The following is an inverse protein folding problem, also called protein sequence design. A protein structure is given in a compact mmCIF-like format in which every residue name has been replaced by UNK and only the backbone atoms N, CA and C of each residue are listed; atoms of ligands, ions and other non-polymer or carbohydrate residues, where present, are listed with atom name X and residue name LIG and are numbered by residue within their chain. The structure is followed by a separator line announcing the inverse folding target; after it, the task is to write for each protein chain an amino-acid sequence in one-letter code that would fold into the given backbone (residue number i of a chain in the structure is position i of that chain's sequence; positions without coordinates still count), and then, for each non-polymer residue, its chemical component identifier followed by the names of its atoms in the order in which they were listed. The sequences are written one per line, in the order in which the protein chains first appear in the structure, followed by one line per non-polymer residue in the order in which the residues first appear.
data_IF_163717183332
#
_entry.id   IF_163717183332
#
_cell.length_a   1.000
_cell.length_b   1.000
_cell.length_c   1.000
_cell.angle_alpha   90.00
_cell.angle_beta   90.00
_cell.angle_gamma   90.00
#
_symmetry.space_group_name_H-M   'P 1'
#
loop_
_entity.id
_entity.type
_entity.pdbx_description
1 polymer ?
#
# COMPACT_ATOMS: atom_id res chain seq x y z
N UNK A 1 2.20 -18.93 8.79
CA UNK A 1 1.22 -19.02 10.11
C UNK A 1 0.25 -18.85 9.87
N UNK A 2 -0.69 -18.89 10.89
CA UNK A 2 -2.19 -18.86 10.64
C UNK A 2 -2.63 -17.54 11.60
N UNK A 3 -3.67 -17.07 11.16
CA UNK A 3 -4.38 -16.23 12.56
C UNK A 3 -5.21 -16.49 13.46
N UNK A 4 -5.10 -16.28 14.32
CA UNK A 4 -5.57 -16.35 15.68
C UNK A 4 -7.36 -15.93 15.36
N UNK A 5 -8.32 -16.40 15.65
CA UNK A 5 -9.59 -16.18 15.68
C UNK A 5 -9.76 -14.25 16.02
N UNK A 6 -8.94 -14.02 16.95
CA UNK A 6 -8.77 -12.74 17.62
C UNK A 6 -7.94 -11.90 16.59
N UNK A 7 -7.14 -12.36 16.03
CA UNK A 7 -6.29 -11.86 15.21
C UNK A 7 -7.69 -11.24 13.77
N UNK A 8 -8.10 -11.87 13.47
CA UNK A 8 -9.32 -12.37 12.23
C UNK A 8 -10.27 -11.81 12.34
N UNK A 9 -10.75 -11.31 14.01
CA UNK A 9 -11.70 -10.55 13.92
C UNK A 9 -11.46 -8.82 14.44
N UNK A 10 -10.05 -9.20 14.89
CA UNK A 10 -9.65 -7.50 14.81
C UNK A 10 -9.71 -7.25 13.12
N UNK A 11 -8.67 -8.00 12.58
CA UNK A 11 -8.70 -7.23 11.15
C UNK A 11 -10.41 -7.25 10.51
N UNK A 12 -11.36 -8.01 10.76
CA UNK A 12 -12.54 -7.56 10.06
C UNK A 12 -13.62 -6.58 10.80
N UNK A 13 -12.97 -5.89 12.14
CA UNK A 13 -13.53 -4.93 12.88
C UNK A 13 -13.31 -3.64 13.02
N UNK A 14 -11.69 -3.50 12.20
CA UNK A 14 -10.35 -2.52 12.52
C UNK A 14 -10.25 -2.11 10.77
N UNK A 15 -10.26 -3.20 9.95
CA UNK A 15 -10.09 -3.56 8.43
C UNK A 15 -8.26 -3.35 8.31
N UNK A 16 -8.04 -3.27 9.39
CA UNK A 16 -6.21 -3.70 9.71
C UNK A 16 -5.68 -4.80 10.55
N UNK A 17 -4.27 -5.24 10.42
CA UNK A 17 -3.90 -5.90 11.27
C UNK A 17 -2.40 -5.77 11.58
N UNK A 18 -1.75 -5.73 12.59
CA UNK A 18 -0.08 -5.49 12.91
C UNK A 18 0.57 -7.17 12.82
N UNK A 19 1.06 -7.58 12.00
CA UNK A 19 2.36 -8.65 12.51
C UNK A 19 3.33 -8.56 12.90
N UNK A 20 3.97 -8.31 13.96
CA UNK A 20 4.97 -7.62 14.78
C UNK A 20 6.14 -8.62 14.47
N UNK A 21 7.28 -8.37 14.34
CA UNK A 21 8.49 -8.74 14.06
C UNK A 21 8.36 -10.22 12.80
N UNK A 22 7.72 -9.86 11.68
CA UNK A 22 6.92 -11.06 11.07
C UNK A 22 8.64 -11.12 10.08
N UNK A 23 8.79 -10.15 8.92
CA UNK A 23 9.74 -10.29 8.19
C UNK A 23 11.25 -10.42 9.16
N UNK A 24 11.90 -11.19 8.37
CA UNK A 24 13.93 -11.54 9.07
C UNK A 24 14.20 -9.92 8.50
N UNK A 25 14.70 -10.16 9.52
CA UNK A 25 15.48 -8.56 9.32
C UNK A 25 16.58 -8.16 8.57
N UNK A 26 17.13 -9.38 8.56
CA UNK A 26 18.18 -9.28 7.02
C UNK A 26 18.00 -9.73 5.53
N UNK A 27 16.51 -10.40 6.05
CA UNK A 27 15.78 -10.36 4.34
C UNK A 27 15.46 -8.52 4.03
N UNK A 28 14.70 -8.18 5.48
CA UNK A 28 14.62 -6.74 5.24
C UNK A 28 15.93 -5.20 4.48
N UNK A 29 16.85 -5.80 5.45
CA UNK A 29 18.04 -5.28 4.84
C UNK A 29 18.95 -5.35 3.49
N UNK A 30 18.22 -6.71 3.11
CA UNK A 30 18.91 -6.68 1.73
C UNK A 30 17.85 -6.12 0.76
N UNK A 31 16.46 -6.15 0.86
CA UNK A 31 15.44 -5.48 0.06
C UNK A 31 16.04 -4.34 -0.06
N UNK A 32 15.72 -3.93 0.92
CA UNK A 32 16.16 -2.33 1.77
C UNK A 32 17.99 -1.41 0.90
N UNK A 33 19.15 -2.22 0.80
CA UNK A 33 19.94 -2.13 0.34
C UNK A 33 19.73 -2.04 -1.61
N UNK A 34 18.93 -2.93 -1.83
CA UNK A 34 18.67 -3.01 -3.30
C UNK A 34 17.78 -1.53 -3.81
N UNK A 35 16.75 -1.33 -2.84
CA UNK A 35 16.15 -0.26 -2.86
C UNK A 35 16.73 1.17 -2.99
N UNK A 36 17.58 1.53 -2.01
CA UNK A 36 18.59 2.61 -1.83
C UNK A 36 19.72 2.27 -3.40
N UNK A 37 19.60 1.15 -4.08
CA UNK A 37 21.09 1.60 -5.42
C UNK A 37 19.71 1.72 -6.69
N UNK A 38 18.48 1.39 -6.66
CA UNK A 38 17.77 1.60 -7.45
C UNK A 38 16.77 3.21 -7.15
N UNK A 39 16.71 3.42 -6.28
CA UNK A 39 16.67 5.19 -5.72
C UNK A 39 17.84 6.03 -6.13
N UNK A 40 18.73 5.86 -6.13
CA UNK A 40 20.06 6.52 -6.26
C UNK A 40 20.19 6.42 -7.37
N UNK A 41 19.89 5.40 -8.63
CA UNK A 41 19.89 5.48 -9.48
C UNK A 41 19.04 6.10 -10.65
N UNK A 42 17.98 6.20 -10.21
CA UNK A 42 16.44 6.30 -10.33
C UNK A 42 16.10 5.43 -11.46
N UNK A 43 16.57 4.20 -11.28
CA UNK A 43 15.76 3.11 -12.60
C UNK A 43 14.48 2.66 -12.52
N UNK A 44 13.83 3.55 -14.04
CA UNK A 44 12.40 3.41 -13.81
C UNK A 44 12.20 1.48 -14.27
N UNK A 45 10.39 2.08 -13.84
CA UNK A 45 9.52 2.59 -13.82
C UNK A 45 9.88 3.62 -11.98
N UNK A 46 9.71 4.92 -12.40
CA UNK A 46 9.38 5.20 -10.65
C UNK A 46 8.34 6.30 -10.99
N UNK A 47 7.78 6.88 -9.40
CA UNK A 47 6.90 8.02 -9.52
C UNK A 47 7.69 8.97 -8.79
N UNK A 48 7.43 10.36 -8.85
CA UNK A 48 7.89 11.53 -8.40
C UNK A 48 6.93 12.32 -7.49
N UNK A 49 7.17 12.91 -6.78
CA UNK A 49 6.20 14.08 -5.96
C UNK A 49 5.42 14.69 -6.64
N UNK A 50 6.45 15.49 -7.89
CA UNK A 50 5.67 16.42 -8.13
C UNK A 50 4.39 15.68 -9.24
N UNK A 51 5.01 14.36 -9.96
CA UNK A 51 4.36 13.96 -10.29
C UNK A 51 3.00 13.37 -9.75
N UNK A 52 3.18 12.92 -8.40
CA UNK A 52 2.26 13.13 -7.59
C UNK A 52 0.86 13.93 -7.51
N UNK A 53 1.61 15.18 -7.06
CA UNK A 53 0.74 16.10 -6.69
C UNK A 53 -0.42 16.60 -8.42
N UNK A 54 0.02 15.83 -9.43
CA UNK A 54 -0.44 17.26 -10.87
C UNK A 54 -1.53 16.08 -10.89
N UNK A 55 -1.68 15.09 -10.35
CA UNK A 55 -2.39 13.76 -10.71
C UNK A 55 -3.98 13.97 -10.76
N UNK A 56 -4.81 13.68 -11.84
CA UNK A 56 -6.23 13.80 -11.36
C UNK A 56 -6.88 12.27 -11.11
N UNK A 57 -7.95 12.01 -10.93
CA UNK A 57 -8.68 11.34 -11.20
C UNK A 57 -8.58 10.24 -12.09
N UNK A 58 -8.62 10.77 -13.54
CA UNK A 58 -8.29 9.79 -14.88
C UNK A 58 -7.06 9.30 -14.71
N UNK A 59 -6.24 10.38 -14.66
CA UNK A 59 -4.78 9.37 -14.68
C UNK A 59 -4.39 8.24 -13.74
N UNK A 60 -5.32 8.55 -12.37
CA UNK A 60 -4.54 6.95 -11.57
C UNK A 60 -5.87 5.43 -12.62
N UNK A 61 -6.85 6.08 -13.21
CA UNK A 61 -7.74 5.18 -13.64
C UNK A 61 -7.18 4.43 -14.98
N UNK A 62 -6.63 5.55 -15.72
CA UNK A 62 -6.92 5.45 -17.44
C UNK A 62 -5.34 5.01 -17.51
N UNK A 63 -5.22 4.53 -18.42
CA UNK A 63 -4.20 3.82 -19.48
C UNK A 63 -2.97 5.01 -19.89
N UNK A 64 -2.14 5.61 -18.91
CA UNK A 64 -1.11 6.81 -19.15
C UNK A 64 0.45 6.14 -19.04
N UNK A 65 0.93 6.66 -20.59
CA UNK A 65 2.17 6.20 -20.67
C UNK A 65 3.19 7.09 -19.68
N UNK A 66 3.73 6.64 -18.57
CA UNK A 66 4.55 7.22 -17.80
C UNK A 66 5.61 7.29 -18.40
N UNK A 67 5.91 9.30 -18.29
CA UNK A 67 7.22 10.33 -18.57
C UNK A 67 7.99 10.61 -16.78
N UNK A 68 8.74 10.26 -16.54
CA UNK A 68 9.47 11.10 -15.55
C UNK A 68 9.92 12.37 -16.33
N UNK A 69 9.73 12.86 -16.84
CA UNK A 69 10.24 14.08 -17.39
C UNK A 69 10.38 15.17 -15.99
N UNK A 70 11.97 15.17 -15.41
CA UNK A 70 12.09 15.94 -14.93
C UNK A 70 13.27 15.79 -13.87
N UNK A 71 14.55 16.01 -13.87
CA UNK A 71 15.77 15.93 -13.64
C UNK A 71 15.47 16.97 -12.38
N UNK A 72 16.18 16.29 -11.41
CA UNK A 72 16.34 16.15 -9.93
C UNK A 72 14.84 16.45 -9.20
N UNK A 73 13.93 15.92 -9.61
CA UNK A 73 12.71 15.17 -8.71
C UNK A 73 13.05 14.25 -7.65
N UNK A 74 11.90 14.37 -6.10
CA UNK A 74 11.96 13.83 -5.32
C UNK A 74 11.35 12.77 -5.62
N UNK A 75 11.94 10.90 -5.54
CA UNK A 75 11.54 10.21 -5.99
C UNK A 75 10.40 9.34 -4.95
N UNK A 76 8.98 9.44 -5.05
CA UNK A 76 8.33 9.02 -4.27
C UNK A 76 7.90 7.64 -4.01
N UNK A 77 7.99 6.60 -5.57
CA UNK A 77 7.90 5.46 -4.96
C UNK A 77 8.64 4.35 -6.11
N UNK A 78 9.40 3.64 -6.35
CA UNK A 78 9.71 2.82 -7.24
C UNK A 78 8.41 1.89 -7.52
N UNK A 79 8.37 1.89 -9.19
CA UNK A 79 7.02 1.08 -9.33
C UNK A 79 7.48 -0.27 -10.15
N UNK A 80 6.46 -1.42 -10.46
CA UNK A 80 6.74 -2.34 -10.96
C UNK A 80 7.57 -3.09 -10.08
N UNK A 81 7.68 -3.08 -9.04
CA UNK A 81 8.93 -3.84 -8.07
C UNK A 81 8.73 -5.39 -8.38
N UNK A 82 7.56 -6.07 -8.23
CA UNK A 82 7.65 -7.53 -8.52
C UNK A 82 8.51 -8.08 -9.86
N UNK A 83 7.82 -7.50 -10.67
CA UNK A 83 9.18 -7.75 -12.06
C UNK A 83 10.83 -7.00 -12.13
N UNK A 84 11.16 -6.37 -11.06
CA UNK A 84 12.06 -5.21 -10.91
C UNK A 84 13.14 -5.79 -10.17
N UNK A 85 13.55 -6.92 -9.24
CA UNK A 85 14.45 -7.54 -8.67
C UNK A 85 13.81 -8.44 -8.39
N UNK A 86 14.56 -10.01 -8.21
CA UNK A 86 14.79 -10.87 -7.59
C UNK A 86 14.17 -11.19 -6.22
N UNK A 87 14.78 -9.90 -4.91
CA UNK A 87 14.64 -10.01 -3.75
C UNK A 87 12.65 -9.75 -3.29
N UNK A 88 12.60 -8.32 -4.67
CA UNK A 88 11.42 -8.08 -4.25
C UNK A 88 10.01 -8.93 -4.64
N UNK A 89 10.56 -10.06 -5.68
CA UNK A 89 9.77 -11.13 -6.05
C UNK A 89 9.06 -11.81 -5.01
N UNK A 90 10.80 -12.26 -4.64
CA UNK A 90 10.35 -13.58 -3.08
C UNK A 90 9.63 -12.24 -2.04
N UNK A 91 9.87 -11.58 -1.59
CA UNK A 91 9.15 -11.06 -0.44
C UNK A 91 7.35 -11.10 -0.87
N UNK A 92 7.14 -11.11 -1.48
CA UNK A 92 5.67 -11.13 -2.17
C UNK A 92 5.21 -12.48 -2.25
N UNK A 93 6.06 -13.39 -2.93
CA UNK A 93 5.67 -14.82 -3.26
C UNK A 93 6.38 -16.07 -1.66
N UNK A 94 6.18 -15.26 -0.58
CA UNK A 94 7.18 -15.71 0.80
C UNK A 94 6.10 -16.47 1.52
N UNK A 95 6.51 -17.69 1.38
CA UNK A 95 5.77 -18.35 1.91
C UNK A 95 5.05 -18.52 2.90
N UNK A 96 5.02 -17.83 4.06
CA UNK A 96 5.06 -17.48 5.72
C UNK A 96 3.41 -16.37 5.79
N UNK A 97 3.47 -15.42 4.51
CA UNK A 97 2.45 -14.53 4.50
C UNK A 97 1.25 -15.25 3.56
N UNK A 98 1.46 -15.51 3.00
CA UNK A 98 0.12 -16.28 1.85
C UNK A 98 -0.95 -17.08 2.92
N UNK A 99 -1.18 -17.82 3.90
CA UNK A 99 -1.58 -18.46 4.27
C UNK A 99 -2.64 -17.51 5.05
N UNK A 100 -1.83 -15.97 5.97
CA UNK A 100 -2.34 -14.87 6.54
C UNK A 100 -3.42 -14.34 5.48
N UNK A 101 -2.79 -14.06 3.77
CA UNK A 101 -3.69 -13.07 2.93
C UNK A 101 -5.04 -13.97 2.60
N UNK A 102 -4.85 -15.73 2.58
CA UNK A 102 -5.71 -16.65 2.65
C UNK A 102 -7.04 -16.26 3.70
N UNK A 103 -6.94 -16.52 4.74
CA UNK A 103 -7.71 -16.13 5.89
C UNK A 103 -7.90 -14.80 5.84
N UNK A 104 -7.45 -13.86 5.40
CA UNK A 104 -7.93 -12.27 5.41
C UNK A 104 -9.10 -12.21 4.50
N UNK A 105 -8.79 -12.79 3.27
CA UNK A 105 -9.56 -12.72 1.79
C UNK A 105 -10.74 -13.41 1.58
N UNK A 106 -10.35 -14.72 2.80
CA UNK A 106 -11.10 -16.28 2.08
C UNK A 106 -11.50 -16.62 0.71
N UNK A 107 -9.98 -16.20 0.72
CA UNK A 107 -10.27 -16.68 -1.02
C UNK A 107 -8.08 -16.90 -1.79
N UNK A 108 -8.52 -17.73 -2.69
CA UNK A 108 -7.36 -17.80 -2.98
C UNK A 108 -6.82 -16.29 -3.52
N UNK A 109 -5.35 -15.98 -2.90
CA UNK A 109 -4.65 -14.85 -3.02
C UNK A 109 -4.18 -14.77 -4.84
N UNK A 110 -4.33 -13.26 -5.07
CA UNK A 110 -3.55 -13.23 -6.38
C UNK A 110 -3.03 -11.51 -6.37
N UNK A 111 -1.78 -11.87 -6.09
CA UNK A 111 -1.12 -9.98 -6.91
C UNK A 111 -1.77 -9.54 -8.14
N UNK A 112 -2.17 -8.37 -8.22
CA UNK A 112 -2.22 -7.23 -8.65
C UNK A 112 -1.17 -6.44 -9.18
N UNK A 113 -0.77 -6.23 -10.39
CA UNK A 113 0.12 -5.05 -11.12
C UNK A 113 0.10 -4.14 -10.75
N UNK A 114 -1.20 -3.70 -11.10
CA UNK A 114 -1.46 -2.60 -11.96
C UNK A 114 -1.12 -1.49 -10.87
N UNK A 115 -0.83 -1.78 -10.01
CA UNK A 115 -0.50 -0.10 -9.08
C UNK A 115 0.00 -1.23 -7.37
N UNK A 116 0.37 -0.53 -6.49
CA UNK A 116 0.95 -0.47 -5.31
C UNK A 116 1.45 -2.31 -5.25
N UNK A 117 2.71 -2.26 -5.97
CA UNK A 117 3.52 -3.17 -6.47
C UNK A 117 4.81 -2.30 -6.18
N UNK A 118 5.25 -1.14 -5.01
CA UNK A 118 6.20 -0.58 -5.03
C UNK A 118 6.79 -0.55 -3.64
N UNK A 119 8.14 -0.02 -4.01
CA UNK A 119 8.66 0.18 -2.93
C UNK A 119 8.69 2.14 -2.60
N UNK A 120 7.47 2.57 -1.51
CA UNK A 120 7.23 3.86 -1.05
C UNK A 120 8.50 4.27 0.12
N UNK A 121 8.33 5.53 -0.52
CA UNK A 121 9.71 6.53 0.48
C UNK A 121 8.73 7.96 0.67
N UNK A 122 9.39 8.04 2.16
CA UNK A 122 8.96 9.82 2.43
C UNK A 122 10.62 9.96 2.68
N UNK A 123 11.29 10.63 1.49
CA UNK A 123 12.55 11.42 1.59
C UNK A 123 11.95 12.88 2.80
N UNK A 124 13.34 12.66 3.43
CA UNK A 124 13.84 13.85 4.26
C UNK A 124 13.15 15.36 4.11
N UNK A 125 12.26 15.87 4.75
CA UNK A 125 11.94 17.28 4.74
C UNK A 125 10.92 17.71 3.15
N UNK A 126 11.41 16.46 2.37
CA UNK A 126 10.81 16.45 0.70
C UNK A 126 9.40 16.06 0.61
N UNK A 127 9.45 15.31 1.66
CA UNK A 127 8.24 14.28 1.02
C UNK A 127 6.63 15.38 1.59
N UNK A 128 5.58 15.06 0.30
CA UNK A 128 4.56 15.53 0.76
C UNK A 128 3.66 14.67 1.67
N UNK A 129 2.63 14.73 2.25
CA UNK A 129 1.36 14.17 2.92
C UNK A 129 0.56 13.42 2.13
N UNK A 130 0.43 12.37 2.41
CA UNK A 130 -0.59 11.22 2.04
C UNK A 130 -1.92 11.73 2.68
N UNK A 131 -2.84 12.37 1.82
CA UNK A 131 -4.44 12.69 2.55
C UNK A 131 -4.84 12.00 2.89
N UNK A 132 -6.29 11.16 3.88
CA UNK A 132 -6.68 10.73 4.14
C UNK A 132 -7.31 9.89 2.61
N UNK A 133 -7.47 8.51 2.40
CA UNK A 133 -8.05 8.12 1.19
C UNK A 133 -8.28 6.73 1.33
N UNK A 134 -9.15 5.89 0.76
CA UNK A 134 -9.38 4.55 0.25
C UNK A 134 -8.46 3.97 -0.73
N UNK A 135 -7.69 3.05 -1.06
CA UNK A 135 -6.85 2.43 -1.74
C UNK A 135 -7.28 2.03 -2.97
N UNK A 136 -8.97 1.54 -3.02
CA UNK A 136 -9.84 1.50 -4.22
C UNK A 136 -9.82 2.38 -4.86
N UNK A 137 -9.50 3.61 -5.00
CA UNK A 137 -9.25 4.71 -5.86
C UNK A 137 -8.77 4.39 -7.01
N UNK A 138 -7.57 3.02 -6.58
CA UNK A 138 -6.34 3.18 -7.35
C UNK A 138 -7.61 1.87 -9.06
N UNK A 139 -8.24 1.16 -7.73
CA UNK A 139 -8.68 0.05 -8.88
C UNK A 139 -9.93 -0.13 -9.47
N UNK A 140 -10.39 -1.25 -10.43
CA UNK A 140 -11.48 -1.55 -10.83
C UNK A 140 -11.73 -2.25 -10.85
N UNK A 141 -12.55 -3.38 -9.93
CA UNK A 141 -12.18 -4.91 -9.63
C UNK A 141 -14.30 -4.59 -9.40
N UNK A 142 -14.57 -6.18 -9.52
CA UNK A 142 -16.07 -6.78 -9.56
C UNK A 142 -16.58 -6.27 -8.06
N UNK A 143 -15.82 -6.14 -6.78
CA UNK A 143 -15.83 -5.84 -5.64
C UNK A 143 -14.45 -5.23 -5.00
N UNK A 144 -14.15 -5.50 -3.65
CA UNK A 144 -13.92 -4.70 -2.68
C UNK A 144 -12.57 -5.77 -1.78
N UNK A 145 -13.06 -7.27 -2.15
CA UNK A 145 -11.99 -7.92 -1.29
C UNK A 145 -10.67 -7.74 -2.00
N UNK A 146 -9.93 -6.55 -1.11
CA UNK A 146 -8.23 -6.27 -1.70
C UNK A 146 -7.90 -5.76 -0.17
N UNK A 147 -6.33 -6.35 -0.16
CA UNK A 147 -5.80 -5.65 0.71
C UNK A 147 -4.29 -5.40 0.42
N UNK A 148 -3.88 -4.24 0.80
CA UNK A 148 -2.46 -4.03 0.94
C UNK A 148 -1.77 -4.78 2.02
N UNK A 149 -0.30 -4.86 1.59
CA UNK A 149 0.17 -5.17 2.43
C UNK A 149 1.62 -3.98 2.57
N UNK A 150 2.18 -3.66 3.81
CA UNK A 150 3.22 -3.04 4.09
C UNK A 150 4.23 -3.28 4.54
N UNK A 151 5.39 -3.32 4.00
CA UNK A 151 6.47 -3.93 5.00
C UNK A 151 7.30 -3.42 5.90
N UNK A 152 7.52 -2.45 6.86
CA UNK A 152 8.62 -1.74 7.08
C UNK A 152 9.91 -2.30 7.03
N UNK A 153 10.38 -1.93 6.39
CA UNK A 153 11.87 -1.88 5.79
C UNK A 153 13.24 -1.07 6.91
N UNK A 154 12.16 -0.39 7.38
CA UNK A 154 13.23 0.43 8.71
C UNK A 154 12.17 0.76 10.04
N UNK A 155 12.42 1.68 10.74
CA UNK A 155 11.73 1.96 12.39
C UNK A 155 10.49 3.03 11.39
N UNK A 156 9.21 2.65 11.57
CA UNK A 156 8.06 3.90 11.58
C UNK A 156 8.15 4.13 12.47
N UNK A 157 7.75 5.88 12.77
CA UNK A 157 7.17 6.69 13.55
C UNK A 157 6.74 8.02 12.84
N UNK A 158 5.91 9.05 13.87
CA UNK A 158 5.24 9.86 13.83
C UNK A 158 5.78 11.02 12.80
N UNK A 159 6.96 11.04 13.00
CA UNK A 159 7.77 11.97 12.78
C UNK A 159 8.73 11.67 10.83
N UNK A 160 8.77 10.43 11.09
CA UNK A 160 9.22 10.43 9.80
C UNK A 160 7.94 9.75 8.76
N UNK A 161 6.79 9.72 9.00
CA UNK A 161 5.51 9.66 8.18
C UNK A 161 4.77 7.94 8.35
N UNK A 162 4.57 7.93 8.85
CA UNK A 162 4.17 6.44 9.70
C UNK A 162 2.47 6.48 9.24
N UNK A 163 1.97 5.21 8.90
CA UNK A 163 0.73 5.28 8.56
C UNK A 163 -0.26 5.22 10.05
N UNK A 164 -1.34 6.17 9.44
CA UNK A 164 -2.51 6.56 10.32
C UNK A 164 -3.61 5.64 9.80
N UNK A 165 -4.37 5.33 10.71
CA UNK A 165 -5.39 4.58 10.46
C UNK A 165 -6.80 5.28 10.69
N UNK A 166 -8.29 5.12 10.41
CA UNK A 166 -9.74 4.82 11.16
C UNK A 166 -9.91 3.86 11.37
N UNK A 167 -10.28 3.20 12.27
CA UNK A 167 -10.94 1.84 12.84
C UNK A 167 -12.01 1.29 12.02
N UNK A 168 -12.47 0.76 11.36
CA UNK A 168 -13.73 0.30 10.82
C UNK A 168 -14.23 1.03 10.00
N UNK A 169 -13.37 2.20 9.49
CA UNK A 169 -13.67 2.49 8.46
C UNK A 169 -14.15 1.87 7.15
N UNK A 170 -13.59 1.05 6.68
CA UNK A 170 -13.63 0.41 5.71
C UNK A 170 -15.46 -0.62 5.44
N UNK A 171 -15.90 -0.13 6.40
CA UNK A 171 -17.22 -0.86 6.37
C UNK A 171 -18.31 0.21 6.29
N UNK A 172 -17.77 1.39 6.32
CA UNK A 172 -18.62 2.87 6.33
C UNK A 172 -18.85 3.11 4.92
N UNK A 173 -20.02 3.44 4.57
CA UNK A 173 -20.53 4.27 3.50
C UNK A 173 -20.59 5.51 3.52
N UNK A 174 -19.34 6.47 2.62
CA UNK A 174 -19.39 7.92 2.45
C UNK A 174 -19.76 8.00 1.21
N UNK A 175 -20.61 9.69 1.29
CA UNK A 175 -20.60 10.32 0.26
C UNK A 175 -20.04 10.86 -0.42
N UNK A 176 -20.46 10.99 -1.95
CA UNK A 176 -19.38 11.52 -3.14
C UNK A 176 -18.93 12.79 -2.10
N UNK A 177 -19.68 13.12 -1.80
CA UNK A 177 -18.98 14.88 -1.42
C UNK A 177 -18.61 15.38 0.10
N UNK A 178 -18.20 14.05 0.82
CA UNK A 178 -17.41 13.83 1.78
C UNK A 178 -16.01 13.75 1.28
N UNK A 179 -15.57 13.75 0.14
CA UNK A 179 -14.63 14.04 -1.01
C UNK A 179 -14.54 14.87 -1.68
N UNK A 180 -12.89 15.71 -2.57
CA UNK A 180 -12.65 15.75 -2.91
C UNK A 180 -12.59 15.42 -4.45
N UNK A 181 -12.34 16.20 -5.70
CA UNK A 181 -12.19 15.69 -6.90
C UNK A 181 -11.19 14.65 -6.98
N UNK A 182 -10.13 14.81 -6.17
CA UNK A 182 -8.81 13.63 -6.11
C UNK A 182 -9.45 12.39 -5.03
N UNK A 183 -10.41 12.59 -4.74
CA UNK A 183 -11.12 11.41 -4.02
C UNK A 183 -10.30 10.79 -2.74
N UNK A 184 -9.86 12.46 -2.41
CA UNK A 184 -9.22 12.39 -0.55
C UNK A 184 -10.06 12.95 0.34
N UNK A 185 -10.42 12.36 1.27
CA UNK A 185 -11.78 13.17 2.61
C UNK A 185 -11.23 14.09 2.87
N UNK A 186 -12.29 15.16 2.57
CA UNK A 186 -12.08 16.68 2.91
C UNK A 186 -12.05 16.49 4.82
N UNK A 187 -11.16 16.53 4.85
CA UNK A 187 -11.33 17.22 6.73
C UNK A 187 -11.76 17.84 7.18
N UNK A 188 -11.89 19.29 6.42
CA UNK A 188 -13.13 20.06 7.06
C UNK A 188 -14.65 19.82 6.78
N UNK A 189 -14.90 18.39 6.28
CA UNK A 189 -16.41 18.28 5.97
C UNK A 189 -16.94 17.92 7.27
N UNK A 190 -17.97 18.81 8.23
CA UNK A 190 -18.37 18.26 9.43
C UNK A 190 -18.55 16.82 9.98
N UNK A 191 -19.08 16.13 8.74
CA UNK A 191 -19.28 14.64 9.02
C UNK A 191 -17.79 14.07 9.12
N UNK A 192 -16.76 14.37 8.79
CA UNK A 192 -15.57 13.64 9.18
C UNK A 192 -14.32 14.39 10.42
N UNK A 193 -15.09 15.22 10.49
CA UNK A 193 -14.11 15.67 11.39
C UNK A 193 -14.43 14.30 12.98
N UNK A 194 -15.18 14.15 13.44
CA UNK A 194 -15.58 13.31 14.23
C UNK A 194 -15.14 12.05 13.82
N UNK A 195 -14.74 11.64 12.59
CA UNK A 195 -14.29 10.49 12.11
C UNK A 195 -12.74 10.10 12.27
N UNK A 196 -12.07 11.55 11.65
CA UNK A 196 -10.59 11.72 12.16
C UNK A 196 -10.53 11.40 13.43
N UNK A 197 -10.80 12.44 14.07
CA UNK A 197 -10.75 12.45 15.50
C UNK A 197 -10.18 10.79 16.28
N UNK A 198 -10.91 9.87 15.59
CA UNK A 198 -10.74 8.29 15.91
C UNK A 198 -9.23 7.84 15.31
N UNK A 199 -8.49 8.38 14.78
CA UNK A 199 -7.38 8.25 14.39
C UNK A 199 -6.66 7.58 14.89
N UNK A 200 -6.25 6.19 14.42
CA UNK A 200 -5.04 5.70 15.76
C UNK A 200 -3.74 5.50 14.60
N UNK A 201 -2.89 5.49 15.16
CA UNK A 201 -1.32 5.55 14.43
C UNK A 201 -0.24 4.47 15.82
N UNK A 202 0.38 3.63 15.33
CA UNK A 202 0.89 2.97 16.17
C UNK A 202 2.83 2.80 15.03
N UNK A 203 3.56 3.16 15.71
CA UNK A 203 4.78 2.76 15.33
C UNK A 203 5.13 1.32 14.92
N UNK A 204 6.25 1.07 13.60
CA UNK A 204 6.85 -0.14 13.34
C UNK A 204 8.22 -0.04 13.91
N UNK A 205 8.59 -1.58 14.06
CA UNK A 205 10.05 -1.59 13.71
C UNK A 205 10.23 -2.34 12.49
N UNK A 206 11.45 -2.09 12.22
CA UNK A 206 11.90 -2.99 10.61
C UNK A 206 11.68 -4.71 11.02
N UNK A 207 10.79 -4.81 9.94
CA UNK A 207 10.45 -6.57 10.08
C UNK A 207 8.89 -6.77 9.92
N UNK A 208 8.09 -6.27 10.94
CA UNK A 208 6.44 -5.57 11.10
C UNK A 208 5.51 -5.19 9.09
N UNK A 209 4.81 -6.45 9.19
CA UNK A 209 4.30 -6.37 8.09
C UNK A 209 2.69 -5.44 8.95
N UNK A 210 1.74 -4.42 8.22
CA UNK A 210 0.48 -4.13 7.95
C UNK A 210 -0.09 -4.61 6.99
N UNK A 211 -0.85 -4.87 7.29
CA UNK A 211 -2.00 -6.08 6.09
C UNK A 211 -3.33 -4.68 6.58
N UNK A 212 -3.59 -4.18 5.66
CA UNK A 212 -5.44 -3.53 5.46
C UNK A 212 -6.35 -3.25 4.05
N UNK A 213 -7.09 -3.53 4.62
CA UNK A 213 -8.15 -3.14 3.77
C UNK A 213 -8.21 -2.26 2.95
N UNK A 214 -8.76 -2.26 1.05
CA UNK A 214 -8.74 -1.41 0.30
C UNK A 214 -9.93 -0.15 0.48
N UNK A 215 -10.35 -0.15 1.42
CA UNK A 215 -11.56 0.45 1.75
C UNK A 215 -11.26 1.19 3.40
N UNK A 216 -10.50 0.98 3.89
CA UNK A 216 -9.60 1.15 5.24
C UNK A 216 -9.36 3.33 4.81
N UNK A 217 -9.77 3.42 5.60
CA UNK A 217 -9.22 5.17 5.46
C UNK A 217 -7.71 5.32 6.21
N UNK A 218 -6.90 5.16 5.52
CA UNK A 218 -5.44 5.54 5.91
C UNK A 218 -4.95 6.77 5.34
N UNK A 219 -3.68 7.19 5.77
CA UNK A 219 -3.06 8.46 5.40
C UNK A 219 -1.48 8.15 6.03
N UNK A 220 -0.61 9.38 5.63
CA UNK A 220 0.90 9.43 5.88
C UNK A 220 1.14 10.73 5.98
N UNK A 221 1.89 11.08 7.16
CA UNK A 221 2.56 12.25 7.38
C UNK A 221 3.60 12.71 6.33
N UNK A 222 4.00 13.90 6.46
CA UNK A 222 5.16 14.58 5.28
C UNK A 222 6.55 13.51 6.33
N UNK A 223 7.75 13.44 5.84
CA UNK A 223 8.82 12.94 6.86
C UNK A 223 9.41 14.45 7.39
N UNK A 224 9.52 14.37 8.30
CA UNK A 224 10.15 16.23 9.57
C UNK A 224 11.57 15.75 9.52
N UNK A 225 12.64 14.22 9.28
CA UNK A 225 13.26 13.59 9.66
C UNK A 225 14.37 14.19 8.86
N UNK A 226 15.38 13.89 9.07
CA UNK A 226 16.61 13.67 8.94
C UNK A 226 17.09 12.36 8.02
N UNK A 227 16.36 11.13 7.80
CA UNK A 227 16.35 9.82 7.37
C UNK A 227 15.35 10.08 6.42
N UNK A 228 15.26 8.70 5.28
CA UNK A 228 14.51 8.56 4.41
C UNK A 228 13.71 7.03 5.38
N UNK A 229 12.02 7.42 4.75
CA UNK A 229 11.45 6.25 5.75
C UNK A 229 11.30 5.31 4.09
N UNK A 230 11.53 4.00 4.55
CA UNK A 230 11.32 3.00 2.95
C UNK A 230 10.65 1.84 3.35
N UNK A 231 9.70 1.74 2.72
CA UNK A 231 8.53 0.60 2.90
C UNK A 231 8.64 -0.18 2.08
N UNK A 232 7.76 -1.75 1.58
CA UNK A 232 7.72 -2.24 0.85
C UNK A 232 5.80 -1.64 0.53
N UNK A 233 5.47 -1.98 -0.55
CA UNK A 233 3.41 -2.27 -0.50
C UNK A 233 3.74 -3.29 -1.72
N UNK A 234 2.66 -4.24 -1.44
CA UNK A 234 2.00 -5.05 -2.22
C UNK A 234 0.00 -5.13 -2.12
N UNK A 235 -0.38 -4.75 -3.49
CA UNK A 235 -1.89 -5.15 -2.87
C UNK A 235 -2.29 -6.45 -4.02
N UNK A 236 -2.83 -7.11 -2.83
CA UNK A 236 -3.79 -8.03 -3.06
C UNK A 236 -5.39 -8.22 -3.46
N UNK A 237 -5.64 -9.20 -4.00
CA UNK A 237 -7.66 -9.84 -3.78
C UNK A 237 -7.56 -10.79 -3.96
N UNK A 238 -9.20 -10.93 -3.59
CA UNK A 238 -9.51 -12.92 -4.35
C UNK A 238 -9.68 -13.00 -5.40
N UNK A 239 -9.29 -14.51 -5.47
CA UNK A 239 -9.58 -14.78 -7.16
C UNK A 239 -10.92 -15.24 -7.50
N UNK A 240 -11.99 -14.60 -6.55
CA UNK A 240 -13.18 -14.51 -7.22
C UNK A 240 -13.61 -13.08 -7.41
N UNK A 241 -12.65 -11.82 -6.88
CA UNK A 241 -12.51 -10.67 -7.62
C UNK A 241 -11.99 -10.54 -8.50
N UNK A 242 -13.44 -10.11 -9.83
CA UNK A 242 -12.88 -10.36 -11.32
C UNK A 242 -12.40 -8.78 -12.12
N UNK A 243 -11.44 -8.90 -12.57
CA UNK A 243 -11.15 -7.29 -13.16
C UNK A 243 -12.30 -7.04 -14.10
N UNK A 244 -12.23 -5.30 -14.00
CA UNK A 244 -13.35 -4.90 -15.09
C UNK A 244 -12.57 -4.84 -16.26
N UNK A 245 -12.74 -4.76 -17.61
CA UNK A 245 -12.04 -4.78 -18.92
C UNK A 245 -12.38 -3.31 -19.36
N UNK A 246 -11.37 -3.04 -19.60
CA UNK A 246 -10.82 -1.45 -20.52
C UNK A 246 -10.40 -0.65 -18.89
N UNK A 247 -10.04 -1.65 -18.19
CA UNK A 247 -9.74 -0.19 -17.17
C UNK A 247 -8.45 -0.64 -17.38
N UNK A 248 -7.41 0.23 -16.15
CA UNK A 248 -5.55 0.10 -15.93
C UNK A 248 -5.90 -1.25 -15.29
N UNK A 249 -7.04 -1.52 -14.88
CA UNK A 249 -6.63 -2.91 -13.41
C UNK A 249 -6.41 -4.52 -14.77
N UNK A 250 -7.34 -4.02 -16.19
CA UNK A 250 -7.16 -5.40 -17.03
C UNK A 250 -5.48 -5.13 -17.68
N UNK A 251 -5.21 -4.15 -18.01
CA UNK A 251 -3.73 -4.16 -18.64
C UNK A 251 -2.61 -4.61 -18.08
N UNK A 252 -2.70 -5.09 -16.89
CA UNK A 252 -1.52 -5.68 -16.13
C UNK A 252 -1.81 -7.18 -16.00
N UNK A 253 -0.60 -7.61 -15.47
CA UNK A 253 -0.94 -9.21 -15.38
C UNK A 253 -0.96 -9.56 -13.83
N UNK A 254 -2.00 -10.09 -13.74
CA UNK A 254 -2.40 -10.83 -12.02
C UNK A 254 -1.48 -12.20 -11.78
N UNK A 255 -0.89 -12.40 -10.66
CA UNK A 255 0.19 -13.55 -10.27
C UNK A 255 -1.18 -14.08 -9.05
N UNK A 256 -1.29 -15.42 -9.62
CA UNK A 256 -1.74 -16.38 -8.35
C UNK A 256 -0.54 -16.53 -7.62
N UNK A 257 -1.16 -16.50 -6.49
CA UNK A 257 -0.29 -16.90 -5.29
C UNK A 257 -1.01 -18.40 -4.94
N UNK A 258 -0.18 -19.01 -5.84
CA UNK A 258 -0.58 -20.66 -5.75
C UNK A 258 0.13 -21.15 -4.17
N UNK A 259 -1.39 -21.91 -3.43
CA UNK A 259 -1.04 -22.67 -2.36
C UNK A 259 0.01 -23.94 -2.52
N UNK A 260 0.76 -23.99 -1.50
CA UNK A 260 1.77 -24.71 -1.31
C UNK A 260 1.36 -25.73 -1.17
N UNK A 261 1.20 -26.87 -2.20
CA UNK A 261 0.76 -28.41 -1.07
C UNK A 261 1.78 -28.97 -0.11
N UNK A 262 1.30 -28.96 0.73
CA UNK A 262 2.13 -29.84 2.03
C UNK A 262 2.31 -31.37 1.40
N UNK A 263 2.90 -31.47 1.04
CA UNK A 263 3.22 -32.78 0.79
C UNK A 263 3.64 -33.17 2.16
#
# INVERSE_FOLDING_TARGET
MILSNEQLLQFNQDGFLILRDFADKEKCDAILDVAKVHLKYKIEPIETEVGYGVKSKAYRTDVTDYSSEEAGTTVRRLRQVYSRDILFKEWMEDEKIRPVLQQVLNDQVVITTAHHNSIMTKMPHQSTQTRWHQDRRYWRYSDDNLVSIWLALDDEYSENGVLEFIPGSHRMKFKPEQFDEKEYLKEEFDQNIPLIEKKVSTTLEKGDVVIFHSLLLHRANKNTTNKPKISFVYTVKGASTKVIEGTRSAEYPEITLHTISTQ
#
